data_IF_818313629759
#
_entry.id   IF_818313629759
#
_cell.length_a   1.000
_cell.length_b   1.000
_cell.length_c   1.000
_cell.angle_alpha   90.00
_cell.angle_beta   90.00
_cell.angle_gamma   90.00
#
_symmetry.space_group_name_H-M   'P 1'
#
loop_
_entity.id
_entity.type
_entity.pdbx_description
1 polymer ?
#
# COMPACT_ATOMS: atom_id res chain seq x y z
N UNK A 1 16.20 17.21 15.72
CA UNK A 1 15.38 15.55 16.01
C UNK A 1 15.11 14.70 14.93
N UNK A 2 15.90 13.93 14.62
CA UNK A 2 15.55 12.72 13.54
C UNK A 2 14.94 11.53 14.27
N UNK A 3 13.16 11.60 13.78
CA UNK A 3 13.03 10.19 14.99
C UNK A 3 13.55 9.32 14.82
N UNK A 4 14.56 8.64 15.74
CA UNK A 4 15.28 7.11 15.44
C UNK A 4 14.17 6.46 15.10
N UNK A 5 14.03 5.10 14.32
CA UNK A 5 13.39 4.07 14.06
C UNK A 5 13.22 3.45 15.24
N UNK A 6 12.53 3.27 16.31
CA UNK A 6 12.56 2.40 17.11
C UNK A 6 12.10 1.16 16.71
N UNK A 7 12.72 0.09 17.37
CA UNK A 7 12.83 -1.46 16.75
C UNK A 7 11.36 -1.91 17.19
N UNK A 8 10.47 -1.76 16.63
CA UNK A 8 9.24 -2.15 16.68
C UNK A 8 9.04 -3.43 16.63
N UNK A 9 8.86 -3.46 18.35
CA UNK A 9 9.01 -5.31 18.86
C UNK A 9 7.80 -6.12 17.68
N UNK A 10 8.40 -7.32 17.34
CA UNK A 10 7.85 -8.32 17.00
C UNK A 10 6.22 -8.69 16.92
N UNK A 11 5.87 -7.44 15.75
CA UNK A 11 4.59 -6.88 15.52
C UNK A 11 4.11 -7.87 14.41
N UNK A 12 3.09 -8.48 14.60
CA UNK A 12 2.50 -9.28 13.28
C UNK A 12 2.43 -8.33 12.21
N UNK A 13 2.90 -8.93 11.03
CA UNK A 13 3.26 -8.40 9.90
C UNK A 13 2.00 -7.24 9.80
N UNK A 14 2.26 -6.14 8.70
CA UNK A 14 0.83 -5.29 8.94
C UNK A 14 0.23 -6.15 7.20
N UNK A 15 -0.94 -6.39 7.21
CA UNK A 15 -1.49 -6.82 6.56
C UNK A 15 -1.96 -5.81 5.00
N UNK A 16 -1.16 -5.96 4.11
CA UNK A 16 -1.58 -4.94 3.25
C UNK A 16 -2.71 -5.18 2.54
N UNK A 17 -3.65 -6.33 3.05
CA UNK A 17 -4.58 -6.87 1.76
C UNK A 17 -6.17 -6.21 2.11
N UNK A 18 -5.84 -5.25 3.46
CA UNK A 18 -7.27 -4.09 3.61
C UNK A 18 -6.96 -3.13 2.59
N UNK A 19 -5.95 -3.14 1.66
CA UNK A 19 -5.65 -2.31 0.53
C UNK A 19 -6.74 -2.69 -0.99
N UNK A 20 -7.72 -2.12 -1.46
CA UNK A 20 -8.20 -2.70 -2.91
C UNK A 20 -7.23 -2.90 -4.15
N UNK A 21 -6.91 -3.99 -4.60
CA UNK A 21 -5.98 -4.31 -5.52
C UNK A 21 -5.12 -4.96 -4.86
N UNK A 22 -4.49 -4.74 -3.51
CA UNK A 22 -3.52 -5.78 -3.12
C UNK A 22 -4.09 -7.09 -2.38
N UNK A 23 -4.19 -8.06 -3.13
CA UNK A 23 -4.31 -9.76 -2.66
C UNK A 23 -3.03 -10.02 -1.99
N UNK A 24 -3.22 -11.13 -1.52
CA UNK A 24 -2.09 -12.47 -0.70
C UNK A 24 -0.63 -12.36 -1.61
N UNK A 25 -0.85 -12.43 -2.89
CA UNK A 25 0.68 -11.74 -3.81
C UNK A 25 1.21 -11.23 -3.66
N UNK A 26 0.33 -9.56 -3.64
CA UNK A 26 1.28 -8.76 -3.49
C UNK A 26 1.65 -8.18 -2.30
N UNK A 27 0.39 -8.80 -1.38
CA UNK A 27 0.70 -8.18 0.04
C UNK A 27 1.92 -8.93 0.66
N UNK A 28 2.51 -10.25 0.46
CA UNK A 28 3.97 -10.73 0.31
C UNK A 28 5.24 -9.92 -0.39
N UNK A 29 4.90 -9.40 -1.61
CA UNK A 29 5.20 -9.02 -2.47
C UNK A 29 6.07 -7.19 -2.14
N UNK A 30 4.70 -6.84 -1.32
CA UNK A 30 5.35 -5.59 -0.54
C UNK A 30 6.31 -5.64 0.77
N UNK A 31 6.05 -6.61 1.07
CA UNK A 31 6.92 -7.12 2.23
C UNK A 31 7.91 -7.29 2.07
N UNK A 32 8.90 -7.87 0.61
CA UNK A 32 9.43 -8.70 0.76
C UNK A 32 10.32 -7.43 -0.81
N UNK A 33 10.11 -6.55 -0.89
CA UNK A 33 10.36 -5.10 -1.27
C UNK A 33 10.70 -4.32 0.38
N UNK A 34 10.60 -4.32 1.26
CA UNK A 34 10.69 -4.05 2.32
C UNK A 34 9.71 -2.50 2.55
N UNK A 35 8.09 -3.01 2.16
CA UNK A 35 6.94 -2.29 2.77
C UNK A 35 6.61 -2.82 3.90
N UNK A 36 7.15 -1.84 5.08
CA UNK A 36 6.37 -2.94 6.73
C UNK A 36 5.18 -1.97 7.23
N UNK A 37 4.89 -0.90 7.16
CA UNK A 37 3.89 -0.07 7.37
C UNK A 37 2.99 0.19 5.92
N UNK A 38 1.89 0.64 6.73
CA UNK A 38 0.81 1.81 6.02
C UNK A 38 1.73 3.13 4.86
N UNK A 39 2.55 3.79 6.04
CA UNK A 39 2.95 5.11 6.16
C UNK A 39 4.23 4.70 5.03
N UNK A 40 4.73 3.57 5.09
CA UNK A 40 5.75 3.15 3.90
C UNK A 40 5.21 3.50 2.54
N UNK A 41 3.90 3.05 2.36
CA UNK A 41 3.48 2.86 1.17
C UNK A 41 2.70 4.42 1.18
N UNK A 42 2.06 4.71 1.61
CA UNK A 42 1.25 6.16 1.63
C UNK A 42 2.63 7.17 1.21
N UNK A 43 4.03 6.99 1.48
CA UNK A 43 5.21 8.08 1.51
C UNK A 43 5.86 7.98 0.49
N UNK A 44 5.48 6.15 -0.47
CA UNK A 44 6.15 5.95 -2.09
C UNK A 44 5.47 6.28 -2.79
N UNK A 45 6.06 7.23 -4.12
CA UNK A 45 4.75 7.19 -4.99
C UNK A 45 4.54 5.77 -5.92
N UNK A 46 3.83 5.87 -6.97
CA UNK A 46 3.43 4.74 -7.26
C UNK A 46 4.31 4.12 -8.24
N UNK A 47 5.76 4.57 -8.77
CA UNK A 47 6.13 4.30 -9.76
C UNK A 47 6.96 3.86 -9.00
N UNK A 48 7.64 4.13 -8.04
CA UNK A 48 8.87 4.06 -6.94
C UNK A 48 8.47 2.41 -6.38
N UNK A 49 7.19 2.31 -6.34
CA UNK A 49 6.80 0.69 -5.84
C UNK A 49 6.98 0.10 -6.77
N UNK A 50 6.06 0.41 -8.28
CA UNK A 50 6.36 -0.25 -9.28
C UNK A 50 7.92 -1.04 -9.62
N UNK A 51 8.28 0.26 -9.44
CA UNK A 51 10.06 -0.37 -9.75
C UNK A 51 10.48 -1.13 -8.62
N UNK A 52 10.67 -1.37 -7.42
CA UNK A 52 10.37 -2.20 -6.08
C UNK A 52 10.16 -3.78 -6.92
N UNK A 53 8.59 -3.30 -7.52
CA UNK A 53 7.95 -4.71 -7.64
C UNK A 53 8.83 -5.52 -8.60
N UNK A 54 8.87 -4.57 -9.63
CA UNK A 54 9.40 -5.04 -10.62
C UNK A 54 10.82 -5.75 -10.84
N UNK A 55 12.25 -4.91 -9.94
CA UNK A 55 13.03 -5.14 -9.81
C UNK A 55 13.63 -6.89 -8.86
N UNK A 56 12.16 -7.03 -7.89
CA UNK A 56 11.86 -8.22 -7.39
C UNK A 56 11.38 -9.13 -8.33
N UNK A 57 11.12 -9.00 -9.71
CA UNK A 57 10.55 -10.12 -10.46
C UNK A 57 8.95 -10.39 -10.57
N UNK A 58 8.10 -9.39 -9.62
CA UNK A 58 6.98 -9.06 -9.74
C UNK A 58 6.43 -8.58 -11.31
N UNK A 59 5.20 -8.67 -10.99
CA UNK A 59 4.35 -7.84 -12.03
C UNK A 59 3.77 -6.59 -11.74
N UNK A 60 3.32 -5.61 -12.69
CA UNK A 60 2.63 -4.55 -13.03
C UNK A 60 1.49 -4.84 -12.97
N UNK A 61 0.57 -4.13 -11.67
CA UNK A 61 -0.68 -4.45 -11.53
C UNK A 61 -1.50 -3.09 -11.56
N UNK A 62 -2.43 -3.20 -12.52
CA UNK A 62 -3.52 -1.30 -12.68
C UNK A 62 -4.03 -0.58 -11.87
N UNK A 63 -4.21 -1.36 -10.58
CA UNK A 63 -4.15 -0.83 -8.95
C UNK A 63 -2.71 -0.11 -8.44
N UNK A 64 -1.82 -0.34 -8.87
CA UNK A 64 -0.55 0.41 -8.03
C UNK A 64 -0.47 2.28 -7.98
N UNK A 65 -1.45 2.45 -8.61
CA UNK A 65 -1.21 3.75 -8.71
C UNK A 65 -2.30 4.45 -7.35
N UNK A 66 -3.21 3.78 -7.29
CA UNK A 66 -4.01 3.92 -6.02
C UNK A 66 -3.83 3.40 -4.49
N UNK A 67 -2.59 2.68 -4.22
CA UNK A 67 -1.96 2.00 -3.43
C UNK A 67 -1.32 3.19 -2.14
N UNK A 68 -0.93 4.25 -2.95
CA UNK A 68 -0.22 5.09 -1.74
C UNK A 68 -1.59 5.83 -0.88
N UNK A 69 -2.34 6.21 -1.75
CA UNK A 69 -3.83 6.82 -1.51
C UNK A 69 -4.62 6.20 -0.75
N UNK A 70 -4.74 4.71 -0.98
CA UNK A 70 -5.47 3.99 0.80
C UNK A 70 -4.39 3.87 1.60
N UNK A 71 -3.00 3.43 1.50
CA UNK A 71 -2.48 3.66 2.24
C UNK A 71 -2.29 4.54 3.61
N UNK A 72 -2.70 5.87 2.83
CA UNK A 72 -2.30 7.13 3.38
C UNK A 72 -3.84 7.26 4.29
N UNK A 73 -4.96 6.70 4.11
CA UNK A 73 -6.07 6.47 4.96
C UNK A 73 -5.88 5.54 5.93
N UNK A 74 -5.30 4.74 5.81
CA UNK A 74 -5.06 3.69 6.60
C UNK A 74 -3.76 3.76 8.04
N UNK A 75 -2.70 4.35 7.66
CA UNK A 75 -1.80 4.61 8.20
C UNK A 75 -1.91 6.19 9.10
N UNK A 76 -3.09 6.81 8.77
CA UNK A 76 -3.98 7.94 9.69
C UNK A 76 -5.07 7.04 10.59
N UNK A 77 -5.43 5.44 10.46
CA UNK A 77 -6.34 5.13 11.07
C UNK A 77 -7.91 5.31 10.14
N UNK A 78 -7.66 6.16 9.34
CA UNK A 78 -9.08 6.74 8.80
C UNK A 78 -10.08 5.70 7.90
N UNK A 79 -10.24 4.39 8.67
CA UNK A 79 -11.01 3.43 7.54
C UNK A 79 -12.22 3.60 7.11
N UNK A 80 -13.19 4.75 7.48
CA UNK A 80 -14.38 5.46 7.08
C UNK A 80 -13.86 5.85 5.74
N UNK A 81 -13.21 6.65 5.24
CA UNK A 81 -12.76 7.42 4.49
C UNK A 81 -12.04 6.45 3.43
N UNK A 82 -10.60 5.40 3.96
CA UNK A 82 -10.45 4.25 3.32
C UNK A 82 -11.66 3.26 2.76
N UNK A 83 -13.02 3.45 3.39
CA UNK A 83 -13.86 2.48 2.76
C UNK A 83 -14.98 3.26 1.61
N UNK A 84 -15.02 5.24 2.06
CA UNK A 84 -15.13 5.88 1.13
C UNK A 84 -14.44 6.08 -0.30
N UNK A 85 -13.20 6.06 -0.50
CA UNK A 85 -12.39 6.05 -1.02
C UNK A 85 -12.54 4.81 -2.16
N UNK A 86 -12.31 3.84 -1.59
CA UNK A 86 -12.54 2.29 -2.26
C UNK A 86 -14.02 2.18 -3.03
N UNK A 87 -15.23 2.60 -2.29
CA UNK A 87 -16.42 2.74 -3.20
C UNK A 87 -16.06 3.87 -4.15
N UNK A 88 -15.61 4.72 -4.11
CA UNK A 88 -15.49 6.13 -5.85
C UNK A 88 -14.85 4.70 -6.36
N UNK A 89 -13.92 4.07 -6.07
CA UNK A 89 -12.92 3.25 -6.87
C UNK A 89 -13.79 1.97 -7.96
N UNK A 90 -14.11 2.52 -9.47
CA UNK A 90 -15.49 1.46 -9.65
C UNK A 90 -13.67 0.01 -10.10
N UNK A 91 -14.12 -1.11 -9.25
CA UNK A 91 -13.51 -1.98 -9.15
C UNK A 91 -12.14 -1.92 -9.64
N UNK A 92 -11.42 -1.08 -7.95
CA UNK A 92 -9.98 -0.65 -8.14
C UNK A 92 -9.27 0.11 -9.54
N UNK A 93 -10.22 0.87 -10.45
CA UNK A 93 -9.67 1.42 -11.30
C UNK A 93 -10.43 3.29 -10.75
N UNK A 94 -9.70 4.49 -11.24
CA UNK A 94 -10.40 5.73 -10.75
C UNK A 94 -11.15 5.60 -12.27
N UNK A 95 -12.80 5.71 -12.16
CA UNK A 95 -13.70 5.71 -13.29
C UNK A 95 -13.12 7.17 -13.83
N UNK A 96 -12.38 7.43 -15.13
CA UNK A 96 -12.80 8.24 -15.73
C UNK A 96 -13.39 8.25 -16.36
N UNK A 97 -14.56 9.17 -15.78
CA UNK A 97 -15.72 9.54 -16.53
C UNK A 97 -15.31 10.63 -17.78
#
# INVERSE_FOLDING_TARGET
PEPEPEPAKTAKAVDFTVLEGIGPYYDKALHAVGFTSFADIAAADPDAILEKLLAANYRRHPTIPSWPKQAAFAAKGDWDGLEAFKQKLTAGRLSED
#
